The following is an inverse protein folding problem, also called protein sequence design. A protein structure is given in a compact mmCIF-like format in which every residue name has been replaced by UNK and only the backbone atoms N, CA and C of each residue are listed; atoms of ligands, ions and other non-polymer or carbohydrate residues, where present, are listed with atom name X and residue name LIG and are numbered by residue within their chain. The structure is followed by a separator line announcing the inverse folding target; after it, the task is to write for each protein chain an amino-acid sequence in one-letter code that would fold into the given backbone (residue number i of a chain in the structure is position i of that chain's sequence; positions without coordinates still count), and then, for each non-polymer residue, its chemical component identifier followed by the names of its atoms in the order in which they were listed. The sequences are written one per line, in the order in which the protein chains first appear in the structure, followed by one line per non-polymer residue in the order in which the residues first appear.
data_IF_423805696750
#
_entry.id   IF_423805696750
#
_cell.length_a   1.000
_cell.length_b   1.000
_cell.length_c   1.000
_cell.angle_alpha   90.00
_cell.angle_beta   90.00
_cell.angle_gamma   90.00
#
_symmetry.space_group_name_H-M   'P 1'
#
loop_
_entity.id
_entity.type
_entity.pdbx_description
1 polymer ?
#
# COMPACT_ATOMS: atom_id res chain seq x y z
N UNK A 1 32.35 11.63 -84.53
CA UNK A 1 31.15 12.94 -84.48
C UNK A 1 30.85 12.94 -83.01
N UNK A 2 31.08 13.10 -82.15
CA UNK A 2 30.97 14.60 -81.43
C UNK A 2 29.29 14.24 -80.94
N UNK A 3 29.15 14.08 -79.50
CA UNK A 3 29.40 14.78 -78.09
C UNK A 3 28.52 15.31 -77.43
N UNK A 4 28.84 14.84 -76.29
CA UNK A 4 28.44 15.23 -74.76
C UNK A 4 28.29 14.91 -73.87
N UNK A 5 29.60 15.43 -73.02
CA UNK A 5 29.50 15.64 -71.92
C UNK A 5 28.35 16.45 -70.98
N UNK A 6 27.58 16.43 -69.78
CA UNK A 6 27.67 16.96 -68.83
C UNK A 6 27.41 16.51 -68.02
N UNK A 7 27.73 16.83 -66.62
CA UNK A 7 27.65 16.33 -65.60
C UNK A 7 25.93 17.46 -65.00
N UNK A 8 25.40 16.67 -64.13
CA UNK A 8 24.25 17.27 -63.22
C UNK A 8 24.30 16.56 -61.97
N UNK A 9 25.33 17.13 -60.81
CA UNK A 9 25.41 17.09 -59.50
C UNK A 9 23.58 17.28 -58.75
N UNK A 10 22.93 16.52 -58.22
CA UNK A 10 21.73 17.00 -57.16
C UNK A 10 22.39 16.31 -55.77
N UNK A 11 22.06 17.31 -54.60
CA UNK A 11 22.21 16.74 -53.75
C UNK A 11 21.37 15.95 -52.58
N UNK A 12 21.10 15.10 -52.52
CA UNK A 12 20.27 14.36 -51.28
C UNK A 12 20.65 14.27 -49.98
N UNK A 13 20.75 15.37 -49.25
CA UNK A 13 20.70 15.41 -47.63
C UNK A 13 20.19 13.93 -47.34
N UNK A 14 20.86 13.12 -46.55
CA UNK A 14 20.70 12.16 -45.61
C UNK A 14 20.22 12.43 -44.60
N UNK A 15 18.67 12.25 -44.03
CA UNK A 15 18.32 12.17 -43.57
C UNK A 15 18.90 11.44 -41.64
N UNK A 16 19.34 12.50 -40.88
CA UNK A 16 19.87 11.78 -39.41
C UNK A 16 19.24 11.03 -38.72
N UNK A 17 19.22 10.19 -38.46
CA UNK A 17 18.95 9.21 -37.64
C UNK A 17 19.46 9.61 -36.43
N UNK A 18 18.74 10.41 -35.53
CA UNK A 18 18.95 10.51 -33.83
C UNK A 18 17.86 9.29 -33.16
N UNK A 19 18.01 8.29 -33.02
CA UNK A 19 18.07 7.48 -31.88
C UNK A 19 17.74 7.96 -30.28
N UNK A 20 16.72 8.89 -30.05
CA UNK A 20 16.74 9.51 -28.54
C UNK A 20 16.66 8.24 -27.88
N UNK A 21 17.74 7.36 -27.44
CA UNK A 21 17.10 6.19 -26.36
C UNK A 21 17.00 7.55 -24.94
N UNK A 22 15.85 7.12 -24.51
CA UNK A 22 15.17 7.49 -23.42
C UNK A 22 15.36 6.00 -22.24
N UNK A 23 16.78 6.49 -21.78
CA UNK A 23 16.86 5.93 -20.75
C UNK A 23 15.78 6.30 -19.48
N UNK A 24 14.54 5.32 -19.01
CA UNK A 24 13.61 5.27 -18.53
C UNK A 24 14.61 4.67 -17.52
N UNK A 25 15.22 5.77 -16.15
CA UNK A 25 15.09 5.02 -15.03
C UNK A 25 13.90 4.64 -14.07
N UNK A 26 14.09 3.62 -14.80
CA UNK A 26 12.87 2.49 -13.81
C UNK A 26 13.77 2.03 -12.73
N UNK A 27 14.06 3.04 -11.62
CA UNK A 27 14.49 2.56 -10.13
C UNK A 27 13.20 1.53 -9.80
N UNK A 28 13.58 0.74 -9.74
CA UNK A 28 12.68 -0.45 -8.97
C UNK A 28 12.70 0.06 -7.56
N UNK A 29 11.21 -0.09 -7.25
CA UNK A 29 11.45 0.40 -5.30
C UNK A 29 12.13 -0.76 -5.18
N UNK A 30 12.73 0.52 -3.95
CA UNK A 30 13.65 -0.99 -3.00
C UNK A 30 13.16 -2.34 -2.47
N UNK A 31 13.77 -3.68 -3.11
CA UNK A 31 11.92 -4.41 -2.65
C UNK A 31 12.21 -4.55 -1.72
N UNK A 32 10.76 -4.23 -0.74
CA UNK A 32 10.60 -4.67 0.62
C UNK A 32 10.91 -5.92 0.90
N UNK A 33 12.27 -6.15 1.53
CA UNK A 33 12.76 -7.53 1.90
C UNK A 33 11.79 -8.62 2.99
N UNK A 34 11.10 -8.90 3.33
CA UNK A 34 10.47 -9.94 4.14
C UNK A 34 11.53 -10.80 5.27
N UNK A 35 11.67 -10.42 6.38
CA UNK A 35 13.00 -10.46 6.68
C UNK A 35 12.99 -12.14 7.23
N UNK A 36 13.72 -12.24 7.37
CA UNK A 36 13.26 -14.15 7.65
C UNK A 36 13.57 -14.43 9.07
N UNK A 37 13.22 -14.00 9.92
CA UNK A 37 12.27 -14.21 11.51
C UNK A 37 12.36 -12.98 12.07
N UNK A 38 10.82 -13.27 11.32
CA UNK A 38 9.35 -12.07 11.98
C UNK A 38 9.39 -12.87 13.57
N UNK A 39 9.23 -11.71 15.07
CA UNK A 39 8.57 -12.07 16.07
C UNK A 39 6.80 -12.56 15.91
N UNK A 40 6.53 -13.41 16.19
CA UNK A 40 4.72 -13.64 15.93
C UNK A 40 4.04 -12.49 16.64
N UNK A 41 3.60 -11.96 16.16
CA UNK A 41 3.11 -11.04 17.72
C UNK A 41 1.88 -11.86 18.15
N UNK A 42 1.82 -12.28 19.21
CA UNK A 42 1.03 -13.34 20.44
C UNK A 42 0.21 -12.45 20.91
N UNK A 43 0.37 -11.15 21.09
CA UNK A 43 -0.76 -10.57 22.35
C UNK A 43 -1.88 -10.01 21.60
N UNK A 44 -3.39 -10.26 22.01
CA UNK A 44 -4.28 -9.55 21.66
C UNK A 44 -4.26 -7.70 21.49
N UNK A 45 -4.57 -6.77 20.97
CA UNK A 45 -4.87 -5.80 20.36
C UNK A 45 -6.07 -5.57 21.58
N UNK A 46 -5.96 -4.16 22.17
CA UNK A 46 -6.45 -3.88 22.72
C UNK A 46 -7.45 -2.16 22.15
N UNK A 47 -8.33 -2.10 21.77
CA UNK A 47 -8.93 -1.82 20.57
C UNK A 47 -10.29 -1.09 21.23
N UNK A 48 -10.36 0.54 21.22
CA UNK A 48 -11.70 1.01 21.51
C UNK A 48 -12.37 1.27 20.43
N UNK A 49 -13.69 1.03 20.04
CA UNK A 49 -14.33 -0.04 19.12
C UNK A 49 -16.04 1.58 19.27
N UNK A 50 -15.67 2.55 18.58
CA UNK A 50 -16.72 3.60 18.34
C UNK A 50 -18.31 2.83 18.15
N UNK A 51 -18.62 2.06 17.42
CA UNK A 51 -20.20 1.54 17.22
C UNK A 51 -20.32 0.84 18.31
N UNK A 52 -19.40 0.24 19.55
CA UNK A 52 -19.87 0.17 20.52
C UNK A 52 -19.82 1.33 21.82
N UNK A 53 -19.99 2.36 21.72
CA UNK A 53 -19.98 3.06 22.18
C UNK A 53 -18.56 3.66 23.48
N UNK A 54 -17.59 3.63 22.24
CA UNK A 54 -16.35 3.45 22.95
C UNK A 54 -15.73 2.65 23.79
N UNK A 55 -16.00 1.33 24.15
CA UNK A 55 -15.78 0.20 24.26
C UNK A 55 -14.32 -0.26 24.20
N UNK A 56 -13.53 -0.76 24.73
CA UNK A 56 -12.19 -1.20 24.77
C UNK A 56 -12.73 -3.07 24.83
N UNK A 57 -11.85 -3.22 23.33
CA UNK A 57 -12.42 -5.14 23.60
C UNK A 57 -10.95 -5.36 23.12
N UNK A 58 -10.61 -6.70 23.40
CA UNK A 58 -9.47 -7.50 23.29
C UNK A 58 -9.32 -8.47 22.13
N UNK A 59 -8.88 -7.86 21.12
CA UNK A 59 -8.91 -8.69 19.87
C UNK A 59 -7.55 -9.23 19.11
N UNK A 60 -7.53 -10.27 18.48
CA UNK A 60 -5.97 -10.74 18.07
C UNK A 60 -5.93 -10.30 16.59
N UNK A 61 -4.64 -9.93 16.45
CA UNK A 61 -4.38 -9.23 15.32
C UNK A 61 -4.97 -9.34 13.71
N UNK A 62 -5.12 -11.30 14.04
CA UNK A 62 -5.87 -11.42 12.31
C UNK A 62 -8.07 -11.27 12.38
N UNK A 63 -7.96 -11.54 13.88
CA UNK A 63 -9.41 -11.03 14.06
C UNK A 63 -9.78 -9.10 13.40
N UNK A 64 -8.63 -8.72 14.16
CA UNK A 64 -8.13 -7.07 13.56
C UNK A 64 -8.12 -6.94 12.22
N UNK A 65 -7.38 -7.74 11.48
CA UNK A 65 -7.17 -7.58 10.16
C UNK A 65 -8.56 -7.91 9.51
N UNK A 66 -9.62 -8.83 9.44
CA UNK A 66 -9.93 -9.21 8.91
C UNK A 66 -11.06 -8.07 8.75
N UNK A 67 -11.45 -7.34 9.86
CA UNK A 67 -12.30 -6.64 9.92
C UNK A 67 -12.28 -5.06 9.42
N UNK A 68 -10.62 -4.62 9.38
CA UNK A 68 -10.06 -3.87 9.16
C UNK A 68 -9.66 -3.83 7.32
N UNK A 69 -9.39 -4.85 6.77
CA UNK A 69 -9.52 -4.68 5.34
C UNK A 69 -10.93 -4.18 5.11
N UNK A 70 -11.96 -4.71 5.21
CA UNK A 70 -13.38 -4.04 5.01
C UNK A 70 -13.71 -3.09 5.70
N UNK A 71 -13.63 -2.64 6.24
CA UNK A 71 -13.84 -1.17 6.59
C UNK A 71 -13.01 -0.38 5.94
N UNK A 72 -11.65 -0.42 5.45
CA UNK A 72 -11.20 0.47 5.17
C UNK A 72 -11.59 0.69 3.36
N UNK A 73 -11.63 -0.64 2.77
CA UNK A 73 -11.60 -1.24 1.45
C UNK A 73 -12.88 -2.32 0.82
N UNK A 74 -13.82 -1.68 0.66
CA UNK A 74 -14.87 -2.59 0.24
C UNK A 74 -15.59 -1.64 -0.85
N UNK A 75 -15.65 -2.30 -2.46
CA UNK A 75 -16.08 -1.37 -2.78
C UNK A 75 -17.67 -2.02 -3.68
N UNK A 76 -18.60 -1.05 -4.19
CA UNK A 76 -19.59 -1.49 -4.53
C UNK A 76 -19.60 -2.94 -5.36
N UNK A 77 -18.75 -3.13 -6.22
CA UNK A 77 -18.93 -3.85 -7.09
C UNK A 77 -17.55 -3.68 -7.24
N UNK A 78 -17.21 -4.48 -8.57
CA UNK A 78 -15.19 -5.39 -8.87
C UNK A 78 -15.67 -6.33 -9.29
N UNK A 79 -14.36 -6.50 -10.24
CA UNK A 79 -13.94 -8.04 -10.84
C UNK A 79 -13.49 -9.28 -9.59
N UNK A 80 -14.65 -9.91 -9.06
CA UNK A 80 -14.17 -10.64 -7.83
C UNK A 80 -12.44 -11.31 -7.33
N UNK A 81 -11.50 -11.23 -8.47
CA UNK A 81 -10.06 -11.72 -8.52
C UNK A 81 -9.09 -10.51 -8.74
N UNK A 82 -9.91 -9.33 -8.91
CA UNK A 82 -9.28 -7.89 -8.98
C UNK A 82 -9.11 -7.56 -7.28
N UNK A 83 -10.44 -7.60 -6.66
CA UNK A 83 -11.00 -7.12 -5.49
C UNK A 83 -10.40 -8.42 -4.58
N UNK A 84 -10.44 -9.20 -4.67
CA UNK A 84 -9.44 -10.24 -4.30
C UNK A 84 -7.88 -10.10 -3.55
N UNK A 85 -7.46 -9.58 -5.07
CA UNK A 85 -5.92 -8.86 -4.66
C UNK A 85 -5.78 -7.64 -3.49
N UNK A 86 -6.43 -6.61 -4.28
CA UNK A 86 -6.89 -5.56 -3.12
C UNK A 86 -7.15 -5.95 -1.63
N UNK A 87 -7.48 -6.85 -1.53
CA UNK A 87 -7.90 -7.07 0.15
C UNK A 87 -7.00 -7.74 0.79
N UNK A 88 -5.94 -8.36 -0.41
CA UNK A 88 -4.84 -8.77 0.27
C UNK A 88 -3.38 -8.09 0.86
N UNK A 89 -3.43 -7.18 -0.04
CA UNK A 89 -3.38 -5.90 -0.05
C UNK A 89 -3.34 -5.30 1.27
N UNK A 90 -4.16 -4.69 1.57
CA UNK A 90 -4.74 -4.13 2.21
C UNK A 90 -4.62 -4.80 3.56
N UNK A 91 -4.69 -6.18 3.35
CA UNK A 91 -4.34 -6.98 4.52
C UNK A 91 -2.99 -6.69 5.36
N UNK A 92 -1.85 -7.04 4.49
CA UNK A 92 -0.83 -6.56 4.86
C UNK A 92 -0.42 -5.29 5.01
N UNK A 93 -1.07 -4.37 4.40
CA UNK A 93 -0.90 -2.91 4.86
C UNK A 93 -1.70 -2.46 6.66
N UNK A 94 -2.71 -3.14 6.65
CA UNK A 94 -3.62 -3.14 8.14
C UNK A 94 -2.88 -3.53 9.06
N UNK A 95 -2.19 -5.08 8.95
CA UNK A 95 -1.67 -5.72 10.09
C UNK A 95 -0.18 -4.91 10.09
N UNK A 96 0.23 -4.17 9.26
CA UNK A 96 1.71 -4.03 9.40
C UNK A 96 1.49 -2.29 10.31
N UNK A 97 0.36 -1.51 10.12
CA UNK A 97 -0.51 -0.72 10.72
C UNK A 97 -0.47 -0.67 12.07
N UNK A 98 -1.24 -2.28 12.33
CA UNK A 98 -1.41 -2.50 14.14
C UNK A 98 -0.22 -2.52 14.66
N UNK A 99 0.64 -3.38 14.37
CA UNK A 99 1.96 -3.71 14.32
C UNK A 99 2.66 -2.71 14.91
N UNK A 100 3.14 -1.62 14.12
CA UNK A 100 3.63 -0.47 14.17
C UNK A 100 3.07 0.93 15.53
N UNK A 101 1.68 0.45 15.34
CA UNK A 101 1.16 1.25 16.28
C UNK A 101 0.53 0.93 17.84
N UNK A 102 1.33 -0.53 17.86
CA UNK A 102 0.82 -0.82 19.24
C UNK A 102 1.32 0.44 20.50
N UNK A 103 0.12 0.13 21.04
CA UNK A 103 0.27 1.74 22.55
C UNK A 103 0.13 2.91 21.85
N UNK A 104 -0.60 3.58 20.68
CA UNK A 104 -0.69 4.57 19.92
C UNK A 104 -1.55 5.35 21.26
N UNK A 105 -2.31 4.68 21.70
CA UNK A 105 -2.97 5.17 22.99
C UNK A 105 -3.03 4.83 24.63
N UNK A 106 -1.42 4.43 24.69
CA UNK A 106 -1.01 4.05 26.28
C UNK A 106 -1.79 4.95 27.30
N UNK A 107 -1.77 6.10 27.13
CA UNK A 107 -2.18 7.46 28.07
C UNK A 107 -3.84 7.07 27.99
N UNK A 108 -4.34 6.66 27.44
CA UNK A 108 -5.76 6.36 27.19
C UNK A 108 -6.14 4.73 27.73
N UNK A 109 -5.33 3.82 28.04
CA UNK A 109 -5.54 2.84 28.45
C UNK A 109 -5.81 1.75 27.31
N UNK A 110 -6.00 1.73 26.10
CA UNK A 110 -5.51 1.41 24.68
C UNK A 110 -4.51 1.32 23.79
N UNK A 111 -4.84 0.13 22.77
CA UNK A 111 -3.78 0.63 21.63
C UNK A 111 -3.82 1.06 20.40
N UNK A 112 -4.76 0.96 20.26
CA UNK A 112 -5.86 1.50 18.90
C UNK A 112 -7.07 2.12 19.02
N UNK A 113 -7.61 3.31 18.12
CA UNK A 113 -8.89 3.57 18.14
C UNK A 113 -9.35 2.99 16.87
N UNK A 114 -10.87 2.90 16.23
CA UNK A 114 -11.27 2.04 15.79
C UNK A 114 -11.96 3.10 14.43
N UNK A 115 -10.88 4.48 14.07
CA UNK A 115 -11.42 5.59 13.68
C UNK A 115 -10.49 5.48 12.59
N UNK A 116 -10.69 6.60 11.83
CA UNK A 116 -9.57 7.09 10.45
C UNK A 116 -8.72 7.73 11.89
N UNK A 117 -8.54 8.21 12.81
CA UNK A 117 -7.50 8.53 13.51
C UNK A 117 -6.13 7.40 13.74
N UNK A 118 -6.88 5.93 13.41
CA UNK A 118 -5.93 5.12 13.71
C UNK A 118 -6.25 4.31 12.04
N UNK A 119 -7.11 3.32 12.12
CA UNK A 119 -7.55 2.67 10.86
C UNK A 119 -9.26 2.53 11.18
N UNK A 120 -9.95 2.27 9.94
CA UNK A 120 -11.44 2.08 10.36
C UNK A 120 -11.13 0.62 10.84
N UNK A 121 -12.06 0.41 11.91
CA UNK A 121 -12.49 -0.98 12.20
C UNK A 121 -13.94 -1.50 13.33
N UNK A 122 -14.65 -1.81 12.03
CA UNK A 122 -16.19 -2.16 11.88
C UNK A 122 -16.47 -3.77 12.11
N UNK A 123 -16.25 -3.78 13.56
CA UNK A 123 -16.37 -5.21 13.54
C UNK A 123 -17.86 -5.81 12.84
N UNK A 124 -18.92 -5.06 12.69
CA UNK A 124 -20.37 -5.34 12.29
C UNK A 124 -19.84 -5.78 10.38
N UNK A 125 -18.81 -5.48 10.10
CA UNK A 125 -18.97 -5.33 8.39
C UNK A 125 -18.53 -6.78 8.10
N UNK A 126 -18.02 -7.60 9.10
CA UNK A 126 -18.03 -8.69 9.06
C UNK A 126 -18.86 -9.92 8.94
N UNK A 127 -20.51 -9.05 9.21
CA UNK A 127 -21.96 -9.93 9.31
C UNK A 127 -22.54 -9.02 7.74
N UNK A 128 -22.04 -7.26 7.62
CA UNK A 128 -22.91 -6.63 6.44
C UNK A 128 -22.39 -6.91 5.40
N UNK A 129 -21.29 -6.80 5.06
CA UNK A 129 -20.24 -6.37 3.96
C UNK A 129 -20.45 -8.12 3.03
N UNK A 130 -20.87 -7.93 1.58
CA UNK A 130 -20.91 -8.99 0.71
C UNK A 130 -19.26 -9.47 0.49
N UNK A 131 -18.11 -8.86 0.89
CA UNK A 131 -16.68 -9.10 0.94
C UNK A 131 -16.31 -9.79 1.71
N UNK A 132 -16.92 -9.94 2.73
CA UNK A 132 -16.52 -10.82 4.13
C UNK A 132 -15.93 -11.69 4.18
N UNK A 133 -16.82 -12.66 3.01
CA UNK A 133 -15.69 -14.12 2.62
C UNK A 133 -14.39 -14.10 2.01
N UNK A 134 -14.28 -13.11 1.34
CA UNK A 134 -13.00 -12.88 0.34
C UNK A 134 -11.91 -11.91 1.16
N UNK A 135 -12.43 -11.07 2.19
CA UNK A 135 -11.55 -10.87 3.03
C UNK A 135 -11.27 -11.67 4.42
N UNK A 136 -11.51 -12.36 4.55
CA UNK A 136 -11.27 -13.52 5.60
C UNK A 136 -10.16 -14.25 4.82
N UNK A 137 -10.72 -14.63 3.44
CA UNK A 137 -9.99 -15.88 2.79
C UNK A 137 -8.20 -15.06 2.28
N UNK A 138 -8.00 -13.79 2.25
CA UNK A 138 -6.97 -12.37 2.30
C UNK A 138 -6.64 -12.63 3.04
N UNK A 139 -6.58 -12.15 4.42
CA UNK A 139 -6.40 -12.19 5.84
C UNK A 139 -5.25 -13.53 6.09
N UNK A 140 -6.15 -14.44 5.73
CA UNK A 140 -5.75 -15.68 5.98
C UNK A 140 -4.17 -16.26 5.19
N UNK A 141 -4.50 -15.60 3.48
CA UNK A 141 -3.33 -16.19 2.47
C UNK A 141 -2.33 -15.34 2.93
N UNK A 142 -2.27 -14.19 3.55
CA UNK A 142 -1.38 -13.06 4.06
C UNK A 142 -1.42 -13.11 5.54
N UNK A 143 -1.25 -14.23 6.62
CA UNK A 143 -1.44 -14.55 7.82
C UNK A 143 0.76 -14.15 8.28
N UNK A 144 0.80 -13.19 8.78
CA UNK A 144 1.95 -12.78 9.16
C UNK A 144 2.78 -12.33 8.04
N UNK A 145 2.37 -11.52 6.99
CA UNK A 145 2.44 -11.15 6.13
C UNK A 145 2.78 -9.43 6.31
N UNK A 146 3.92 -8.89 6.78
CA UNK A 146 4.31 -7.56 7.36
C UNK A 146 5.42 -6.83 6.64
N UNK A 147 5.11 -5.68 6.58
CA UNK A 147 6.40 -5.03 5.26
C UNK A 147 7.23 -4.46 6.82
N UNK A 148 8.73 -4.85 6.43
CA UNK A 148 9.58 -4.02 7.01
C UNK A 148 10.54 -2.91 6.30
N UNK A 149 11.14 -2.27 7.34
CA UNK A 149 12.64 -1.39 7.05
C UNK A 149 13.45 -1.36 7.51
N UNK A 150 14.83 -1.85 7.97
CA UNK A 150 15.77 -1.28 8.84
C UNK A 150 15.21 -2.28 10.15
N UNK A 151 14.67 -3.10 10.07
CA UNK A 151 14.07 -4.56 11.00
C UNK A 151 13.12 -3.64 11.98
N UNK A 152 12.30 -3.16 11.04
CA UNK A 152 11.36 -2.20 11.95
C UNK A 152 9.98 -2.37 11.04
N UNK A 153 8.92 -3.00 11.75
CA UNK A 153 7.54 -2.70 10.82
C UNK A 153 7.19 -1.25 9.74
N UNK A 154 7.42 -0.99 8.91
CA UNK A 154 6.86 0.52 8.41
C UNK A 154 5.75 1.23 8.81
N UNK A 155 5.86 2.49 8.75
CA UNK A 155 4.63 2.93 9.01
C UNK A 155 3.64 2.99 7.78
N UNK A 156 2.90 1.93 7.68
CA UNK A 156 1.94 1.83 6.40
C UNK A 156 1.02 2.88 5.73
N UNK A 157 1.53 4.08 5.42
CA UNK A 157 0.19 5.00 5.16
C UNK A 157 -0.31 4.83 3.73
N UNK A 158 -1.79 4.92 3.50
CA UNK A 158 -2.49 4.64 2.10
C UNK A 158 -3.80 5.38 2.22
N UNK A 159 -4.18 6.07 1.13
CA UNK A 159 -5.20 6.57 0.54
C UNK A 159 -5.98 6.27 0.03
N UNK A 160 -7.12 7.26 -0.79
CA UNK A 160 -8.24 6.34 -1.78
C UNK A 160 -7.72 7.03 -3.01
N UNK A 161 -7.44 7.92 -3.31
CA UNK A 161 -6.98 8.81 -4.48
C UNK A 161 -5.48 9.59 -4.46
N UNK A 162 -4.52 9.57 -5.49
CA UNK A 162 -3.20 10.22 -5.53
C UNK A 162 -3.00 11.14 -6.43
N UNK A 163 -3.89 11.60 -7.08
CA UNK A 163 -4.30 12.63 -8.22
C UNK A 163 -3.00 11.90 -9.47
N UNK A 164 -2.35 10.84 -9.26
CA UNK A 164 -1.71 10.39 -10.37
C UNK A 164 0.04 10.48 -9.86
N UNK A 165 0.47 10.99 -8.69
CA UNK A 165 1.43 10.79 -7.91
C UNK A 165 1.06 10.76 -6.58
N UNK A 166 1.49 9.57 -6.19
CA UNK A 166 1.99 9.89 -4.58
C UNK A 166 2.98 10.64 -3.93
N UNK A 167 2.44 10.71 -2.99
CA UNK A 167 3.71 11.89 -2.24
C UNK A 167 4.84 11.60 -1.19
N UNK A 168 5.55 12.36 -1.09
CA UNK A 168 6.54 11.75 0.04
C UNK A 168 6.39 11.98 1.65
N UNK A 169 6.51 11.63 2.43
CA UNK A 169 6.24 11.70 3.59
C UNK A 169 6.65 13.36 4.49
N UNK A 170 7.57 13.87 3.72
CA UNK A 170 8.83 15.11 3.43
C UNK A 170 7.34 16.30 3.20
N UNK A 171 7.16 15.99 2.55
CA UNK A 171 5.64 17.05 1.87
C UNK A 171 4.36 16.75 2.65
N UNK A 172 3.85 15.95 2.37
CA UNK A 172 3.14 15.75 3.42
C UNK A 172 2.25 16.24 4.87
N UNK A 173 3.75 15.77 5.78
CA UNK A 173 3.35 15.87 6.99
C UNK A 173 5.21 16.78 7.70
N UNK A 174 5.72 17.03 6.73
CA UNK A 174 6.61 18.19 7.06
C UNK A 174 8.12 17.04 8.37
N UNK A 175 7.72 15.47 8.18
CA UNK A 175 8.38 14.97 8.75
C UNK A 175 9.80 14.38 8.49
N UNK A 176 10.65 14.24 8.96
CA UNK A 176 11.56 12.98 9.03
C UNK A 176 11.26 12.22 7.78
N UNK A 177 12.41 12.25 6.76
CA UNK A 177 12.56 11.69 5.07
C UNK A 177 12.24 9.98 5.68
N UNK A 178 11.44 9.19 5.04
CA UNK A 178 11.46 7.75 4.79
C UNK A 178 11.66 7.19 3.59
N UNK A 179 12.49 6.29 3.62
CA UNK A 179 13.01 6.19 2.66
C UNK A 179 12.23 4.79 1.81
N UNK A 180 11.39 4.45 2.18
CA UNK A 180 10.17 3.78 1.64
C UNK A 180 8.81 4.13 1.97
N UNK A 181 8.69 5.67 1.55
CA UNK A 181 7.90 6.53 1.94
C UNK A 181 8.15 8.04 0.84
N UNK A 182 8.58 7.25 -0.75
CA UNK A 182 9.06 7.67 -1.65
C UNK A 182 7.46 8.54 -2.70
N UNK A 183 8.19 9.27 -3.21
CA UNK A 183 7.00 9.56 -4.60
C UNK A 183 7.35 9.03 -5.40
N UNK A 184 6.21 8.18 -5.92
CA UNK A 184 5.90 7.55 -7.34
C UNK A 184 5.05 7.74 -8.43
N UNK A 185 4.96 7.58 -9.31
CA UNK A 185 3.75 7.61 -9.97
C UNK A 185 2.28 7.00 -10.00
#
# INVERSE_FOLDING_TARGET
MADKVTMKRSWCLGAGLMAVATAGCSMAPAGAMLPSAVRPFYRPLRIQVAEDRNIVRRVSLEQYVQATIISEFAPASGEPDLVGRMLEVQAVIGRTYAIANVGRHARQGFDLCSTTHCQLYEPSRLRTSRWAPAAKAAAARTAGAVLWHDHRPVIALFHADCGGHTNTAMNAWRGTPRAYLSAVP
#
